data_IF_423096430345
#
_entry.id   IF_423096430345
#
_cell.length_a   1.000
_cell.length_b   1.000
_cell.length_c   1.000
_cell.angle_alpha   90.00
_cell.angle_beta   90.00
_cell.angle_gamma   90.00
#
_symmetry.space_group_name_H-M   'P 1'
#
loop_
_entity.id
_entity.type
_entity.pdbx_description
1 polymer ?
#
# COMPACT_ATOMS: atom_id res chain seq x y z
N UNK A 1 21.44 -4.48 25.29
CA UNK A 1 21.32 -4.34 23.59
C UNK A 1 21.93 -2.75 23.48
N UNK A 2 22.64 -2.89 22.59
CA UNK A 2 23.17 -1.67 21.68
C UNK A 2 23.15 -1.41 20.19
N UNK A 3 22.96 -0.16 19.96
CA UNK A 3 22.77 0.26 18.22
C UNK A 3 21.36 0.07 18.00
N UNK A 4 20.95 0.24 19.09
CA UNK A 4 19.08 0.35 19.16
C UNK A 4 18.74 1.52 17.97
N UNK A 5 18.73 1.35 17.28
CA UNK A 5 17.54 2.02 15.50
C UNK A 5 16.70 1.79 14.89
N UNK A 6 15.50 2.94 14.79
CA UNK A 6 14.63 1.94 13.65
C UNK A 6 14.66 1.17 12.81
N UNK A 7 13.97 0.55 11.86
CA UNK A 7 14.76 -0.44 11.08
C UNK A 7 14.03 0.45 9.61
N UNK A 8 13.88 1.83 9.72
CA UNK A 8 13.44 2.42 8.46
C UNK A 8 12.84 1.08 7.16
N UNK A 9 14.23 1.17 6.29
CA UNK A 9 14.14 0.48 4.88
C UNK A 9 14.58 -0.86 5.38
N UNK A 10 15.18 -1.49 6.16
CA UNK A 10 15.63 -2.72 6.45
C UNK A 10 14.51 -3.96 6.17
N UNK A 11 13.46 -3.63 6.80
CA UNK A 11 12.24 -4.47 6.83
C UNK A 11 11.43 -4.46 5.38
N UNK A 12 12.04 -3.49 4.33
CA UNK A 12 11.23 -3.55 2.99
C UNK A 12 11.47 -4.35 2.37
N UNK A 13 12.65 -5.74 2.67
CA UNK A 13 12.68 -6.76 2.04
C UNK A 13 11.65 -7.69 2.68
N UNK A 14 10.82 -7.67 2.96
CA UNK A 14 9.99 -8.69 3.88
C UNK A 14 8.73 -8.52 2.60
N UNK A 15 8.63 -7.28 1.28
CA UNK A 15 7.52 -6.84 0.98
C UNK A 15 7.77 -8.12 -0.20
N UNK A 16 8.77 -8.70 -0.53
CA UNK A 16 9.17 -9.70 -1.34
C UNK A 16 8.78 -10.93 -1.54
N UNK A 17 8.33 -11.26 0.19
CA UNK A 17 8.02 -12.62 0.35
C UNK A 17 7.06 -13.02 -0.20
N UNK A 18 6.68 -14.51 -0.65
CA UNK A 18 5.61 -14.92 -0.92
C UNK A 18 5.04 -16.21 0.25
N UNK A 19 4.19 -15.31 0.85
CA UNK A 19 3.37 -16.91 1.83
C UNK A 19 2.80 -17.42 0.67
N UNK A 20 2.72 -18.96 1.59
CA UNK A 20 2.38 -20.84 0.68
C UNK A 20 1.38 -20.52 1.86
N UNK A 21 0.40 -21.51 0.96
CA UNK A 21 -0.48 -22.37 2.18
C UNK A 21 0.34 -24.37 1.34
N UNK A 22 0.43 -24.88 2.44
CA UNK A 22 1.22 -26.29 2.30
C UNK A 22 0.63 -27.30 3.26
N UNK A 23 0.37 -28.62 2.98
CA UNK A 23 0.33 -29.64 4.04
C UNK A 23 1.54 -29.90 4.27
N UNK A 24 1.91 -30.32 5.71
CA UNK A 24 2.84 -31.48 6.04
C UNK A 24 2.61 -32.60 5.65
N UNK A 25 3.65 -33.52 5.11
CA UNK A 25 3.54 -35.39 5.02
C UNK A 25 2.68 -35.81 5.64
N UNK A 26 1.96 -36.62 5.42
CA UNK A 26 0.74 -37.60 6.02
C UNK A 26 1.50 -38.30 6.78
N UNK A 27 3.15 -39.21 6.72
CA UNK A 27 3.86 -38.84 7.92
C UNK A 27 4.00 -38.20 9.39
N UNK A 28 3.61 -36.71 9.00
CA UNK A 28 3.94 -35.85 10.62
C UNK A 28 2.89 -35.69 10.58
N UNK A 29 1.62 -35.02 9.73
CA UNK A 29 0.58 -35.00 9.65
C UNK A 29 -0.57 -35.59 9.19
N UNK A 30 -1.17 -36.56 9.09
CA UNK A 30 -1.65 -37.58 8.27
C UNK A 30 -3.34 -37.40 8.51
N UNK A 31 -3.77 -36.00 9.07
CA UNK A 31 -4.95 -35.24 9.05
C UNK A 31 -4.77 -34.36 7.65
N UNK A 32 -3.69 -33.83 7.41
CA UNK A 32 -3.18 -33.06 6.43
C UNK A 32 -3.78 -31.66 6.88
N UNK A 33 -3.45 -31.01 7.56
CA UNK A 33 -4.62 -29.88 8.45
C UNK A 33 -3.22 -28.87 7.39
N UNK A 34 -4.53 -27.84 6.65
CA UNK A 34 -3.55 -26.84 6.14
C UNK A 34 -2.90 -25.82 6.43
N UNK A 35 -1.24 -25.52 6.28
CA UNK A 35 -0.50 -24.91 7.33
C UNK A 35 -0.53 -23.25 6.72
N UNK A 36 0.30 -22.21 6.91
CA UNK A 36 0.57 -21.16 6.17
C UNK A 36 1.89 -20.89 6.78
N UNK A 37 2.87 -20.35 5.96
CA UNK A 37 4.12 -20.15 6.33
C UNK A 37 4.73 -19.30 4.84
N UNK A 38 5.92 -19.60 5.18
CA UNK A 38 7.26 -19.40 3.88
C UNK A 38 7.99 -20.51 3.69
N UNK A 39 8.75 -20.54 2.69
CA UNK A 39 9.22 -21.72 1.89
C UNK A 39 10.98 -20.83 2.76
N UNK A 40 11.59 -21.81 3.69
CA UNK A 40 12.73 -21.08 3.55
C UNK A 40 13.87 -21.02 2.47
N UNK A 41 13.99 -21.77 1.87
CA UNK A 41 14.88 -21.56 0.67
C UNK A 41 14.60 -20.41 -0.38
N UNK A 42 13.88 -19.45 -0.27
CA UNK A 42 12.90 -18.88 -1.54
C UNK A 42 13.04 -17.43 -0.31
N UNK A 43 12.84 -17.51 1.68
CA UNK A 43 13.57 -16.83 1.56
C UNK A 43 15.02 -16.22 2.01
N UNK A 44 15.53 -17.33 2.03
CA UNK A 44 17.33 -17.29 1.90
C UNK A 44 17.45 -16.08 0.46
N UNK A 45 16.54 -16.21 -0.39
CA UNK A 45 17.04 -15.65 -1.96
C UNK A 45 16.72 -14.12 -1.82
N UNK A 46 15.64 -13.82 -0.88
CA UNK A 46 15.10 -12.72 -0.69
C UNK A 46 15.92 -11.89 0.82
N UNK A 47 16.14 -12.32 1.53
CA UNK A 47 17.11 -11.97 2.59
C UNK A 47 17.78 -13.29 3.67
N UNK A 48 18.60 -13.70 3.50
CA UNK A 48 19.74 -14.31 4.27
C UNK A 48 19.61 -14.63 5.52
N UNK A 49 19.38 -13.08 6.15
CA UNK A 49 19.46 -12.86 7.61
C UNK A 49 18.12 -13.29 8.17
N UNK A 50 16.68 -13.72 7.44
CA UNK A 50 15.40 -13.93 8.15
C UNK A 50 15.73 -15.23 7.89
N UNK A 51 17.05 -16.17 7.90
CA UNK A 51 16.61 -17.96 8.00
C UNK A 51 17.56 -18.39 8.89
N UNK A 52 17.67 -19.55 9.43
CA UNK A 52 18.14 -20.22 10.22
C UNK A 52 18.88 -21.39 9.73
N UNK A 53 19.84 -21.39 10.01
CA UNK A 53 21.01 -22.61 9.56
C UNK A 53 21.81 -23.53 10.48
N UNK A 54 21.60 -25.08 9.61
CA UNK A 54 22.10 -26.05 10.45
C UNK A 54 23.42 -25.85 10.67
N UNK A 55 24.00 -26.86 11.16
CA UNK A 55 25.74 -27.23 11.45
C UNK A 55 26.56 -27.18 9.96
N UNK A 56 25.47 -27.55 9.34
CA UNK A 56 26.64 -27.97 7.80
C UNK A 56 26.20 -26.71 7.10
N UNK A 57 25.36 -25.54 7.59
CA UNK A 57 25.11 -24.44 6.57
C UNK A 57 23.93 -24.09 6.17
N UNK A 58 23.05 -25.50 6.20
CA UNK A 58 22.18 -25.43 5.04
C UNK A 58 21.01 -24.73 5.78
N UNK A 59 19.62 -23.96 5.33
CA UNK A 59 19.00 -23.58 5.72
C UNK A 59 17.73 -24.45 6.25
N UNK A 60 17.61 -24.25 7.40
CA UNK A 60 16.62 -25.36 7.43
C UNK A 60 15.27 -24.88 8.27
N UNK A 61 14.84 -23.75 8.92
CA UNK A 61 14.42 -22.73 9.14
C UNK A 61 13.77 -21.25 8.54
N UNK A 62 12.84 -20.60 9.03
CA UNK A 62 12.35 -19.22 8.80
C UNK A 62 12.70 -18.56 10.25
N UNK A 63 13.27 -17.25 10.42
CA UNK A 63 13.18 -16.30 11.83
C UNK A 63 11.96 -15.99 11.82
N UNK A 64 10.97 -16.36 11.84
CA UNK A 64 9.45 -16.02 12.05
C UNK A 64 9.64 -15.11 13.38
N UNK A 65 9.97 -14.79 14.21
CA UNK A 65 10.28 -13.58 15.46
C UNK A 65 10.17 -12.19 14.68
N UNK A 66 11.52 -12.82 14.15
CA UNK A 66 12.37 -11.07 12.87
C UNK A 66 11.21 -10.67 11.91
N UNK A 67 10.89 -11.61 10.92
CA UNK A 67 9.99 -11.45 10.10
C UNK A 67 8.52 -11.03 10.92
N UNK A 68 7.86 -11.28 11.86
CA UNK A 68 6.74 -10.84 12.55
C UNK A 68 6.72 -9.20 13.05
N UNK A 69 8.17 -8.92 13.24
CA UNK A 69 8.55 -7.98 13.91
C UNK A 69 8.58 -6.76 13.11
N UNK A 70 9.04 -6.55 11.05
CA UNK A 70 9.48 -6.63 10.25
C UNK A 70 8.29 -6.00 9.72
N UNK A 71 6.77 -7.12 9.52
CA UNK A 71 5.55 -6.85 9.69
C UNK A 71 5.28 -5.98 10.35
N UNK A 72 5.12 -5.82 11.44
CA UNK A 72 4.90 -4.23 12.24
C UNK A 72 5.39 -3.31 11.77
N UNK A 73 6.54 -3.24 11.44
CA UNK A 73 7.30 -2.17 11.13
C UNK A 73 6.56 -1.61 9.21
N UNK A 74 6.73 -2.84 8.34
CA UNK A 74 6.22 -2.10 7.07
C UNK A 74 4.25 -1.65 7.32
N UNK A 75 3.30 -2.87 8.60
CA UNK A 75 2.00 -2.20 8.62
C UNK A 75 1.91 -0.70 9.18
N UNK A 76 3.21 -0.17 10.27
CA UNK A 76 2.91 0.73 10.79
C UNK A 76 3.49 1.88 9.41
N UNK A 77 4.43 1.58 8.47
CA UNK A 77 4.62 2.14 7.74
C UNK A 77 3.36 2.74 6.72
N UNK A 78 2.20 1.41 5.98
CA UNK A 78 1.51 1.43 5.47
C UNK A 78 0.37 2.41 5.39
N UNK A 79 0.06 2.41 7.13
CA UNK A 79 -0.69 2.89 7.41
C UNK A 79 -0.97 4.40 7.52
N UNK A 80 0.77 4.97 8.38
CA UNK A 80 1.09 6.57 8.18
C UNK A 80 0.62 7.23 6.64
N UNK A 81 1.02 6.13 5.58
CA UNK A 81 0.72 6.07 4.23
C UNK A 81 -0.62 6.45 4.07
N UNK A 82 -1.47 5.82 4.21
CA UNK A 82 -2.96 5.97 4.14
C UNK A 82 -3.43 6.73 4.56
N UNK A 83 -2.77 7.47 6.17
CA UNK A 83 -3.46 9.00 6.47
C UNK A 83 -2.77 9.86 5.80
N UNK A 84 -1.94 10.01 5.30
CA UNK A 84 -1.16 11.03 4.27
C UNK A 84 -2.20 11.22 3.34
N UNK A 85 -2.95 9.60 2.33
CA UNK A 85 -3.29 9.78 1.38
C UNK A 85 -4.65 10.51 1.44
N UNK A 86 -5.36 10.19 2.83
CA UNK A 86 -6.44 10.48 2.96
C UNK A 86 -6.58 12.29 3.17
N UNK A 87 -5.61 12.82 3.88
CA UNK A 87 -5.11 13.74 3.47
C UNK A 87 -5.43 14.97 2.84
N UNK A 88 -4.69 13.92 1.99
CA UNK A 88 -4.55 14.94 0.28
C UNK A 88 -5.83 14.71 -0.52
N UNK A 89 -6.48 13.62 -0.25
CA UNK A 89 -7.74 13.14 -1.68
C UNK A 89 -8.54 14.47 -0.02
N UNK A 90 -8.95 14.51 0.96
CA UNK A 90 -9.63 15.55 1.29
C UNK A 90 -9.31 17.13 0.70
N UNK A 91 -7.96 17.55 0.72
CA UNK A 91 -7.56 18.92 0.04
C UNK A 91 -7.99 18.67 -1.36
N UNK A 92 -7.41 17.37 -2.22
CA UNK A 92 -7.86 17.33 -3.79
C UNK A 92 -9.47 18.00 -3.63
N UNK A 93 -10.25 16.91 -3.31
CA UNK A 93 -11.76 17.18 -3.33
C UNK A 93 -12.10 19.07 -2.62
N UNK A 94 -11.59 18.94 -1.57
CA UNK A 94 -12.49 20.65 -1.54
C UNK A 94 -11.41 21.70 -2.38
N UNK A 95 -10.59 21.61 -3.35
CA UNK A 95 -9.97 22.16 -4.12
C UNK A 95 -10.67 22.06 -5.90
N UNK A 96 -11.59 20.82 -5.83
CA UNK A 96 -12.50 20.55 -6.69
C UNK A 96 -13.64 21.14 -6.80
N UNK A 97 -14.40 20.96 -5.62
CA UNK A 97 -15.64 22.02 -5.32
C UNK A 97 -15.61 23.41 -5.30
N UNK A 98 -14.29 23.87 -4.81
CA UNK A 98 -13.53 25.20 -5.31
C UNK A 98 -13.83 25.60 -6.90
N UNK A 99 -12.84 24.99 -7.75
CA UNK A 99 -12.82 25.23 -8.79
C UNK A 99 -14.34 25.26 -9.75
N UNK A 100 -15.18 24.20 -9.18
CA UNK A 100 -16.57 23.85 -9.65
C UNK A 100 -17.32 25.11 -9.17
N UNK A 101 -17.57 25.75 -8.38
CA UNK A 101 -18.21 27.50 -8.07
C UNK A 101 -17.44 28.25 -9.09
N UNK A 102 -16.61 28.16 -9.14
CA UNK A 102 -15.60 29.02 -9.99
C UNK A 102 -16.22 29.21 -11.24
N UNK A 103 -16.00 27.67 -12.32
CA UNK A 103 -16.38 27.68 -13.70
C UNK A 103 -18.25 27.90 -13.49
N UNK A 104 -18.85 27.61 -12.12
CA UNK A 104 -20.50 28.05 -12.54
C UNK A 104 -20.73 29.70 -12.28
N UNK A 105 -19.62 30.39 -11.56
CA UNK A 105 -19.89 32.02 -11.79
C UNK A 105 -19.21 32.22 -12.85
N UNK A 106 -18.03 31.47 -13.55
CA UNK A 106 -17.80 32.11 -15.14
C UNK A 106 -18.64 31.81 -16.42
N UNK A 107 -19.67 30.75 -15.88
CA UNK A 107 -20.65 30.29 -16.50
C UNK A 107 -22.02 31.66 -16.84
N UNK A 108 -21.87 32.14 -15.36
CA UNK A 108 -23.24 32.96 -15.11
C UNK A 108 -23.12 34.17 -15.71
N UNK A 109 -21.69 34.92 -15.61
CA UNK A 109 -21.07 35.84 -16.27
C UNK A 109 -21.63 35.86 -17.73
N UNK A 110 -21.00 34.49 -18.04
CA UNK A 110 -20.90 34.68 -19.97
C UNK A 110 -22.46 34.30 -20.24
N UNK A 111 -23.30 34.35 -19.75
CA UNK A 111 -25.13 34.16 -19.98
C UNK A 111 -24.97 35.51 -19.65
N UNK A 112 -24.84 35.93 -18.68
CA UNK A 112 -25.31 37.59 -18.51
C UNK A 112 -24.70 38.21 -19.22
N UNK A 113 -23.80 38.28 -20.54
CA UNK A 113 -22.91 39.06 -21.49
C UNK A 113 -23.62 38.55 -22.76
N UNK A 114 -24.46 38.03 -22.85
CA UNK A 114 -25.00 37.52 -23.99
C UNK A 114 -25.88 38.72 -24.65
N UNK A 115 -25.65 39.42 -26.30
CA UNK A 115 -26.41 40.52 -26.41
C UNK A 115 -27.97 40.29 -26.96
N UNK A 116 -28.56 40.60 -26.42
CA UNK A 116 -30.45 40.58 -26.45
C UNK A 116 -30.46 40.47 -28.20
N UNK A 117 -30.95 39.32 -28.45
CA UNK A 117 -31.07 39.85 -29.94
C UNK A 117 -31.82 41.38 -30.22
N UNK A 118 -31.00 41.97 -31.51
CA UNK A 118 -32.02 43.01 -31.72
C UNK A 118 -33.20 43.15 -32.77
N UNK A 119 -33.69 42.66 -32.44
CA UNK A 119 -35.67 43.08 -33.13
C UNK A 119 -35.44 43.89 -33.98
N UNK A 120 -34.59 43.86 -35.54
CA UNK A 120 -34.81 44.95 -36.36
C UNK A 120 -36.97 44.85 -36.83
N UNK A 121 -36.99 45.68 -36.12
CA UNK A 121 -38.60 46.15 -36.58
C UNK A 121 -38.37 46.73 -38.32
N UNK A 122 -38.36 45.98 -38.99
CA UNK A 122 -38.71 46.35 -40.25
C UNK A 122 -39.60 46.48 -40.70
N UNK A 123 -40.20 48.06 -41.03
CA UNK A 123 -41.41 48.56 -40.98
C UNK A 123 -41.57 49.02 -42.47
N UNK A 124 -41.47 48.33 -43.42
CA UNK A 124 -42.05 48.27 -45.00
C UNK A 124 -43.25 47.24 -45.52
#
# INVERSE_FOLDING_TARGET
KDEIKPMNKSSDTILALKPVTFHYKKEVDPDAVPQFGLVAEDVEKVNPDLVVRDADGKVYSVRYEAVNAMLLNEFLKAHRRIEEQDKRINQLTTRLNEQAALIQKVNDKVEFNKPTPQTVLNNQ
#
